data_IF_928592034287
#
_entry.id   IF_928592034287
#
_cell.length_a   1.000
_cell.length_b   1.000
_cell.length_c   1.000
_cell.angle_alpha   90.00
_cell.angle_beta   90.00
_cell.angle_gamma   90.00
#
_symmetry.space_group_name_H-M   'P 1'
#
loop_
_entity.id
_entity.type
_entity.pdbx_description
1 polymer ?
#
# COMPACT_ATOMS: atom_id res chain seq x y z
N UNK A 1 14.61 -40.79 9.22
CA UNK A 1 15.67 -40.11 9.25
C UNK A 1 16.13 -39.59 7.65
N UNK A 2 16.96 -40.17 6.84
CA UNK A 2 17.50 -40.00 5.33
C UNK A 2 16.16 -39.19 4.50
N UNK A 3 15.40 -39.41 4.11
CA UNK A 3 14.26 -38.63 3.53
C UNK A 3 14.50 -37.46 4.10
N UNK A 4 14.45 -37.09 5.29
CA UNK A 4 13.75 -35.48 6.39
C UNK A 4 15.40 -34.78 5.36
N UNK A 5 16.31 -35.35 6.09
CA UNK A 5 17.52 -35.09 5.38
C UNK A 5 17.81 -34.74 4.06
N UNK A 6 17.64 -35.64 2.84
CA UNK A 6 17.16 -35.45 1.69
C UNK A 6 16.25 -33.92 1.35
N UNK A 7 15.05 -34.10 1.68
CA UNK A 7 14.24 -32.83 1.76
C UNK A 7 14.67 -31.52 1.98
N UNK A 8 15.77 -31.15 3.48
CA UNK A 8 16.34 -30.16 3.66
C UNK A 8 16.98 -29.87 3.24
N UNK A 9 18.40 -31.08 2.31
CA UNK A 9 18.92 -30.65 1.52
C UNK A 9 18.89 -29.82 0.15
N UNK A 10 17.16 -30.68 -0.23
CA UNK A 10 16.62 -30.14 -1.62
C UNK A 10 16.41 -28.52 -1.57
N UNK A 11 15.47 -28.08 -0.32
CA UNK A 11 14.98 -26.91 0.40
C UNK A 11 16.32 -25.97 0.17
N UNK A 12 17.26 -26.29 0.78
CA UNK A 12 18.88 -25.10 0.59
C UNK A 12 19.31 -24.90 -1.27
N UNK A 13 18.80 -26.03 -2.08
CA UNK A 13 19.55 -26.00 -3.62
C UNK A 13 18.21 -24.58 -3.80
N UNK A 14 16.74 -25.10 -3.72
CA UNK A 14 16.38 -24.11 -3.89
C UNK A 14 16.11 -23.01 -3.57
N UNK A 15 16.18 -22.49 -2.25
CA UNK A 15 16.92 -21.20 -1.75
C UNK A 15 18.28 -20.36 -2.22
N UNK A 16 18.95 -21.32 -2.16
CA UNK A 16 20.11 -20.77 -3.19
C UNK A 16 19.82 -20.36 -4.38
N UNK A 17 19.22 -21.00 -5.36
CA UNK A 17 18.95 -20.77 -6.75
C UNK A 17 17.81 -19.58 -6.69
N UNK A 18 16.92 -19.25 -5.82
CA UNK A 18 16.27 -17.94 -5.26
C UNK A 18 17.15 -16.95 -5.68
N UNK A 19 17.77 -17.15 -4.91
CA UNK A 19 18.60 -15.91 -4.57
C UNK A 19 19.08 -15.25 -5.99
N UNK A 20 19.88 -16.24 -6.37
CA UNK A 20 20.90 -15.91 -7.54
C UNK A 20 19.86 -15.25 -9.03
N UNK A 21 18.67 -16.24 -8.83
CA UNK A 21 17.14 -15.36 -9.90
C UNK A 21 16.90 -13.80 -9.90
N UNK A 22 16.98 -13.66 -8.18
CA UNK A 22 16.46 -12.16 -7.66
C UNK A 22 17.38 -11.71 -8.10
N UNK A 23 18.91 -11.55 -7.86
CA UNK A 23 19.67 -10.97 -8.49
C UNK A 23 20.10 -10.58 -9.95
N UNK A 24 19.25 -11.89 -10.62
CA UNK A 24 19.22 -11.56 -12.29
C UNK A 24 18.02 -10.37 -12.59
N UNK A 25 16.95 -10.80 -11.72
CA UNK A 25 15.67 -9.73 -11.82
C UNK A 25 14.74 -11.01 -12.65
N UNK A 26 14.83 -11.79 -12.54
CA UNK A 26 13.97 -13.28 -12.46
C UNK A 26 12.92 -13.98 -11.58
N UNK A 27 12.03 -12.48 -11.04
CA UNK A 27 11.26 -12.35 -9.48
C UNK A 27 10.63 -13.73 -9.47
N UNK A 28 9.69 -13.93 -10.39
CA UNK A 28 8.85 -15.14 -10.46
C UNK A 28 9.66 -16.30 -10.35
N UNK A 29 10.42 -16.69 -11.09
CA UNK A 29 11.71 -18.00 -10.80
C UNK A 29 11.99 -18.22 -9.23
N UNK A 30 12.38 -16.48 -8.96
CA UNK A 30 12.85 -16.58 -7.58
C UNK A 30 11.20 -17.03 -6.59
N UNK A 31 10.50 -16.54 -6.59
CA UNK A 31 9.18 -16.86 -5.94
C UNK A 31 8.91 -18.29 -5.81
N UNK A 32 8.93 -18.85 -7.11
CA UNK A 32 8.57 -20.30 -7.48
C UNK A 32 9.31 -20.92 -6.93
N UNK A 33 10.66 -20.68 -6.63
CA UNK A 33 12.01 -21.45 -6.17
C UNK A 33 11.62 -21.49 -4.57
N UNK A 34 11.85 -20.57 -4.10
CA UNK A 34 11.60 -20.02 -2.29
C UNK A 34 10.35 -20.49 -1.91
N UNK A 35 9.12 -21.16 -2.92
CA UNK A 35 7.84 -21.58 -2.79
C UNK A 35 8.34 -23.29 -2.31
N UNK A 36 8.66 -23.57 -3.63
CA UNK A 36 9.42 -25.03 -3.09
C UNK A 36 9.77 -25.53 -2.21
N UNK A 37 10.61 -24.43 -1.62
CA UNK A 37 11.66 -24.51 -0.33
C UNK A 37 11.20 -24.82 0.47
N UNK A 38 10.03 -23.65 1.10
CA UNK A 38 9.15 -23.77 1.66
C UNK A 38 7.76 -24.93 2.45
N UNK A 39 7.89 -25.55 1.02
CA UNK A 39 7.07 -26.56 1.01
C UNK A 39 7.93 -27.43 1.72
N UNK A 40 9.18 -27.77 1.47
CA UNK A 40 10.00 -28.96 1.86
C UNK A 40 10.81 -29.11 3.29
N UNK A 41 10.52 -27.35 3.93
CA UNK A 41 11.21 -27.35 4.94
C UNK A 41 10.33 -25.90 5.04
N UNK A 42 9.24 -25.87 5.92
CA UNK A 42 8.14 -24.45 6.25
C UNK A 42 8.71 -23.85 6.87
N UNK A 43 10.29 -24.07 8.20
CA UNK A 43 10.29 -23.63 9.20
C UNK A 43 11.56 -22.75 8.78
N UNK A 44 12.38 -22.85 7.60
CA UNK A 44 13.44 -22.33 6.94
C UNK A 44 13.28 -20.52 6.27
N UNK A 45 13.52 -19.72 7.16
CA UNK A 45 13.49 -18.62 7.69
C UNK A 45 13.88 -17.72 5.73
N UNK A 46 15.26 -18.37 5.57
CA UNK A 46 15.83 -17.82 4.34
C UNK A 46 14.60 -17.78 2.98
N UNK A 47 14.27 -18.59 2.52
CA UNK A 47 13.48 -18.41 1.77
C UNK A 47 12.36 -17.19 2.02
N UNK A 48 11.98 -17.16 2.86
CA UNK A 48 10.28 -16.81 3.41
C UNK A 48 11.41 -14.81 3.19
N UNK A 49 12.49 -14.65 3.86
CA UNK A 49 12.96 -13.23 3.80
C UNK A 49 13.53 -12.87 1.83
N UNK A 50 13.83 -13.92 1.26
CA UNK A 50 13.97 -14.03 0.13
C UNK A 50 13.06 -13.54 -1.07
N UNK A 51 11.63 -14.11 -0.41
CA UNK A 51 10.41 -14.41 -1.46
C UNK A 51 9.78 -13.28 -0.63
N UNK A 52 9.72 -12.47 -0.19
CA UNK A 52 9.51 -11.64 0.11
C UNK A 52 10.19 -10.34 -0.69
N UNK A 53 11.34 -10.45 -0.15
CA UNK A 53 12.16 -9.41 -1.40
C UNK A 53 11.72 -9.55 -2.54
N UNK A 54 11.35 -10.38 -3.31
CA UNK A 54 11.66 -10.95 -4.96
C UNK A 54 9.54 -10.42 -4.77
N UNK A 55 8.77 -10.84 -4.00
CA UNK A 55 7.37 -10.14 -4.03
C UNK A 55 7.70 -8.28 -4.51
N UNK A 56 8.39 -7.83 -3.32
CA UNK A 56 8.25 -6.42 -3.00
C UNK A 56 9.09 -5.85 -4.88
N UNK A 57 10.31 -6.37 -5.25
CA UNK A 57 10.52 -5.80 -6.45
C UNK A 57 9.58 -6.15 -7.78
N UNK A 58 8.89 -6.76 -7.36
CA UNK A 58 7.42 -8.00 -8.34
C UNK A 58 6.33 -7.29 -8.23
N UNK A 59 6.72 -6.25 -7.43
CA UNK A 59 5.24 -5.31 -7.16
C UNK A 59 3.87 -5.85 -6.26
N UNK A 60 4.31 -6.60 -6.11
CA UNK A 60 3.07 -8.02 -5.45
C UNK A 60 3.29 -7.52 -4.22
N UNK A 61 2.87 -6.49 -3.70
CA UNK A 61 2.78 -5.95 -1.95
C UNK A 61 2.72 -6.22 -0.93
N UNK A 62 1.25 -7.25 -0.85
CA UNK A 62 0.63 -7.65 -0.30
C UNK A 62 1.48 -9.12 0.11
N UNK A 63 1.87 -9.85 -0.89
CA UNK A 63 2.70 -10.81 -0.37
C UNK A 63 3.43 -10.75 -0.01
N UNK A 64 4.73 -9.33 -0.01
CA UNK A 64 5.76 -9.11 0.31
C UNK A 64 5.73 -9.21 1.83
N UNK A 65 4.79 -8.10 2.26
CA UNK A 65 4.10 -7.96 3.82
C UNK A 65 4.10 -9.17 4.75
N UNK A 66 2.94 -9.87 4.14
CA UNK A 66 2.94 -11.33 4.65
C UNK A 66 3.85 -12.09 4.69
N UNK A 67 4.96 -12.26 3.67
CA UNK A 67 6.16 -13.13 4.15
C UNK A 67 6.92 -12.12 4.96
N UNK A 68 7.07 -11.03 5.18
CA UNK A 68 8.17 -9.97 6.02
C UNK A 68 7.52 -10.29 7.49
N UNK A 69 6.09 -10.14 7.67
CA UNK A 69 5.27 -10.45 8.76
C UNK A 69 6.23 -11.99 9.49
N UNK A 70 6.12 -13.04 8.95
CA UNK A 70 6.26 -14.21 8.96
C UNK A 70 7.65 -14.49 9.11
N UNK A 71 8.42 -13.86 8.40
CA UNK A 71 10.09 -13.94 8.74
C UNK A 71 10.24 -13.33 9.87
N UNK A 72 9.06 -12.03 10.02
CA UNK A 72 9.61 -11.12 11.42
C UNK A 72 9.12 -11.88 12.92
N UNK A 73 8.09 -12.70 12.78
CA UNK A 73 7.99 -13.85 13.22
C UNK A 73 8.97 -14.82 14.25
N UNK A 74 9.34 -15.30 12.71
CA UNK A 74 10.35 -16.50 13.11
C UNK A 74 11.36 -15.88 13.60
N UNK A 75 12.06 -14.58 13.61
CA UNK A 75 13.07 -13.94 14.44
C UNK A 75 13.56 -13.21 15.75
N UNK A 76 11.97 -13.74 15.95
CA UNK A 76 11.93 -13.01 18.05
C UNK A 76 13.90 -13.47 18.62
N UNK A 77 14.30 -12.51 19.45
CA UNK A 77 15.60 -13.10 19.88
C UNK A 77 16.48 -13.71 19.20
N UNK A 78 16.32 -12.92 17.52
CA UNK A 78 17.72 -12.79 16.47
C UNK A 78 18.14 -12.03 16.70
N UNK A 79 19.33 -11.62 15.97
CA UNK A 79 20.02 -10.30 15.70
C UNK A 79 19.56 -9.37 14.14
N UNK A 80 18.83 -10.29 13.78
CA UNK A 80 18.12 -10.21 12.44
C UNK A 80 16.80 -9.61 12.50
N UNK A 81 16.23 -9.49 14.07
CA UNK A 81 15.07 -9.04 13.93
C UNK A 81 14.51 -7.57 13.82
N UNK A 82 15.36 -6.95 14.29
CA UNK A 82 15.83 -5.23 14.30
C UNK A 82 15.76 -5.12 12.57
N UNK A 83 16.32 -5.50 11.78
CA UNK A 83 16.81 -5.69 9.72
C UNK A 83 15.24 -5.55 9.16
N UNK A 84 14.52 -7.07 10.00
CA UNK A 84 13.36 -7.36 8.96
C UNK A 84 12.49 -6.66 9.56
N UNK A 85 12.13 -6.03 11.37
CA UNK A 85 11.58 -4.88 11.45
C UNK A 85 11.46 -3.74 10.36
N UNK A 86 12.51 -3.33 10.19
CA UNK A 86 12.74 -1.69 8.94
C UNK A 86 11.98 -2.57 7.64
N UNK A 87 12.43 -3.44 7.07
CA UNK A 87 11.87 -4.00 6.12
C UNK A 87 10.50 -4.48 5.43
N UNK A 88 9.88 -5.03 6.83
CA UNK A 88 8.08 -5.12 7.30
C UNK A 88 7.65 -3.57 7.01
N UNK A 89 8.23 -2.57 7.69
CA UNK A 89 7.58 -1.44 8.11
C UNK A 89 7.25 -0.48 6.68
N UNK A 90 8.65 -0.81 5.74
CA UNK A 90 8.84 -0.15 4.13
C UNK A 90 7.95 -0.97 3.52
N UNK A 91 7.71 -2.30 3.43
CA UNK A 91 6.85 -2.94 2.77
C UNK A 91 5.33 -2.98 3.02
N UNK A 92 4.79 -2.53 4.33
CA UNK A 92 3.48 -2.02 4.35
C UNK A 92 3.23 -0.28 3.95
N UNK A 93 4.41 0.56 4.29
CA UNK A 93 4.46 1.63 3.58
C UNK A 93 4.22 1.59 1.86
N UNK A 94 4.72 0.88 1.39
CA UNK A 94 4.60 0.51 -0.29
C UNK A 94 3.54 0.19 -0.30
N UNK A 95 3.26 -0.84 0.42
CA UNK A 95 1.17 -1.23 -0.02
C UNK A 95 0.48 -0.26 0.41
N UNK A 96 0.42 0.40 1.34
CA UNK A 96 -0.27 1.52 1.86
C UNK A 96 -0.42 2.47 0.17
N UNK A 97 0.87 2.85 -0.27
CA UNK A 97 1.01 3.58 -1.37
C UNK A 97 0.30 3.38 -2.65
N UNK A 98 0.66 1.56 -2.94
CA UNK A 98 0.04 1.05 -4.30
C UNK A 98 -1.34 0.98 -4.07
N UNK A 99 -2.08 1.14 -2.89
CA UNK A 99 -3.68 1.09 -2.94
C UNK A 99 -4.21 2.46 -2.32
N UNK A 100 -3.42 3.74 -2.77
CA UNK A 100 -3.83 5.11 -2.68
C UNK A 100 -4.29 5.16 -3.70
N UNK A 101 -5.90 6.16 -3.36
CA UNK A 101 -6.07 6.50 -4.57
C UNK A 101 -5.72 7.92 -5.49
N UNK A 102 -5.68 7.82 -6.99
CA UNK A 102 -4.88 9.04 -7.49
C UNK A 102 -6.11 9.62 -7.41
N UNK A 103 -6.27 10.93 -6.88
CA UNK A 103 -7.51 11.99 -6.60
C UNK A 103 -6.95 12.80 -8.27
N UNK A 104 -6.02 13.04 -8.23
CA UNK A 104 -5.94 13.46 -10.12
C UNK A 104 -6.01 12.92 -10.97
N UNK A 105 -6.12 11.35 -10.84
CA UNK A 105 -7.17 10.55 -12.21
C UNK A 105 -8.39 10.43 -11.56
N UNK A 106 -9.07 10.77 -10.60
CA UNK A 106 -10.09 10.59 -9.95
C UNK A 106 -10.84 11.74 -10.69
N UNK A 107 -10.17 13.33 -10.88
CA UNK A 107 -10.59 14.23 -11.71
C UNK A 107 -10.27 14.56 -12.92
N UNK A 108 -9.66 13.48 -13.49
CA UNK A 108 -8.92 13.78 -14.99
C UNK A 108 -8.25 15.08 -14.89
N UNK A 109 -7.42 15.42 -14.50
CA UNK A 109 -6.39 16.08 -13.44
C UNK A 109 -4.87 16.43 -13.77
N UNK A 110 -4.31 16.87 -14.72
CA UNK A 110 -2.70 17.08 -14.59
C UNK A 110 -2.39 17.15 -12.78
N UNK A 111 -1.58 16.64 -12.23
CA UNK A 111 -0.68 16.65 -10.86
C UNK A 111 -0.05 18.51 -10.87
N UNK A 112 -0.21 19.18 -11.73
CA UNK A 112 0.22 20.32 -11.80
C UNK A 112 -0.90 21.51 -12.01
N UNK A 113 -2.02 20.87 -11.94
CA UNK A 113 -3.91 21.74 -12.19
C UNK A 113 -3.71 22.73 -11.33
N UNK A 114 -4.25 23.87 -11.84
CA UNK A 114 -4.84 25.00 -10.64
C UNK A 114 -6.48 24.46 -9.84
N UNK A 115 -6.18 25.16 -8.66
CA UNK A 115 -7.32 25.00 -8.06
C UNK A 115 -8.69 25.21 -8.94
N UNK A 116 -8.85 26.00 -9.94
CA UNK A 116 -9.69 26.52 -10.65
C UNK A 116 -9.49 25.47 -11.81
N UNK A 117 -9.00 24.76 -12.32
CA UNK A 117 -9.11 23.78 -13.38
C UNK A 117 -9.49 22.61 -12.31
N UNK A 118 -8.99 21.97 -11.02
CA UNK A 118 -9.14 21.52 -10.30
C UNK A 118 -11.17 21.41 -9.88
N UNK A 119 -11.42 22.54 -9.63
CA UNK A 119 -12.88 23.08 -9.38
C UNK A 119 -13.65 22.39 -10.94
N UNK A 120 -13.22 23.22 -11.78
CA UNK A 120 -13.79 22.94 -13.25
C UNK A 120 -14.27 21.41 -13.47
N UNK A 121 -13.26 20.26 -12.96
CA UNK A 121 -12.60 19.18 -13.36
C UNK A 121 -14.32 18.32 -12.29
N UNK A 122 -14.07 18.70 -10.99
CA UNK A 122 -14.88 18.38 -10.18
C UNK A 122 -16.60 18.62 -10.46
N UNK A 123 -16.65 19.97 -11.06
CA UNK A 123 -18.04 20.42 -11.45
C UNK A 123 -18.45 18.97 -12.83
N UNK A 124 -17.91 19.07 -13.90
CA UNK A 124 -18.42 17.91 -14.84
C UNK A 124 -18.32 16.33 -13.92
N UNK A 125 -17.05 16.31 -13.57
CA UNK A 125 -17.39 14.34 -12.65
C UNK A 125 -18.21 14.21 -11.86
N UNK A 126 -19.11 15.28 -10.96
CA UNK A 126 -19.69 14.90 -10.36
C UNK A 126 -20.96 14.81 -10.65
N UNK A 127 -21.49 15.73 -12.29
CA UNK A 127 -22.92 15.91 -12.63
C UNK A 127 -22.44 14.58 -13.18
N UNK A 128 -21.44 13.98 -13.54
CA UNK A 128 -21.66 12.28 -14.48
C UNK A 128 -21.92 11.48 -13.75
N UNK A 129 -21.28 11.50 -12.46
CA UNK A 129 -21.55 10.47 -11.41
C UNK A 129 -22.74 10.56 -10.46
N UNK A 130 -23.44 11.93 -10.61
CA UNK A 130 -24.06 12.18 -9.71
C UNK A 130 -25.53 10.90 -9.33
N UNK A 131 -25.95 11.20 -7.88
CA UNK A 131 -26.91 9.55 -8.22
C UNK A 131 -28.18 9.62 -8.72
N UNK A 132 -29.29 11.27 -8.48
CA UNK A 132 -30.21 11.45 -8.84
C UNK A 132 -30.19 11.30 -10.44
N UNK A 133 -29.12 11.26 -11.37
CA UNK A 133 -28.71 10.90 -12.88
C UNK A 133 -29.12 9.48 -13.43
N UNK A 134 -28.90 8.67 -12.33
CA UNK A 134 -28.46 7.46 -12.58
C UNK A 134 -27.06 7.00 -12.38
N UNK A 135 -25.89 7.97 -11.94
CA UNK A 135 -24.60 8.09 -12.05
C UNK A 135 -23.95 6.78 -10.42
N UNK A 136 -22.75 7.06 -10.93
CA UNK A 136 -22.31 5.63 -9.91
C UNK A 136 -21.77 6.46 -8.48
N UNK A 137 -22.50 6.20 -7.12
CA UNK A 137 -22.36 6.42 -6.05
C UNK A 137 -20.97 6.76 -5.34
N UNK A 138 -20.25 5.61 -5.55
CA UNK A 138 -18.71 5.35 -5.11
C UNK A 138 -18.19 6.31 -5.59
N UNK A 139 -17.97 6.33 -7.19
CA UNK A 139 -17.31 7.29 -7.86
C UNK A 139 -17.40 8.94 -7.70
N UNK A 140 -18.79 9.21 -7.25
CA UNK A 140 -19.35 10.29 -6.85
C UNK A 140 -18.82 10.48 -5.30
N UNK A 141 -18.98 9.59 -4.77
CA UNK A 141 -17.92 10.00 -3.41
C UNK A 141 -16.68 10.29 -3.72
N UNK A 142 -15.53 9.18 -4.22
CA UNK A 142 -14.73 9.64 -4.56
C UNK A 142 -13.90 10.89 -5.39
N UNK A 143 -14.78 11.46 -6.19
CA UNK A 143 -15.14 13.04 -6.66
C UNK A 143 -14.78 13.88 -5.74
N UNK A 144 -16.10 13.55 -4.35
CA UNK A 144 -15.97 14.61 -3.64
C UNK A 144 -14.75 14.84 -2.73
N UNK A 145 -14.45 13.48 -2.43
CA UNK A 145 -12.96 12.97 -1.45
C UNK A 145 -11.67 13.98 -2.38
N UNK A 146 -11.71 13.85 -4.05
CA UNK A 146 -10.68 14.31 -4.46
C UNK A 146 -10.50 15.92 -4.91
N UNK A 147 -11.74 16.38 -4.88
CA UNK A 147 -11.78 17.62 -4.74
C UNK A 147 -11.65 18.28 -3.09
N UNK A 148 -12.46 17.83 -2.16
CA UNK A 148 -12.12 17.92 -0.63
C UNK A 148 -10.21 18.31 -0.44
N UNK A 149 -9.75 17.04 -1.04
CA UNK A 149 -8.19 17.43 -0.79
C UNK A 149 -7.55 18.12 -1.53
N UNK A 150 -7.74 18.44 -2.77
CA UNK A 150 -7.10 18.81 -4.05
C UNK A 150 -7.41 20.40 -3.92
N UNK A 151 -8.83 20.66 -3.85
CA UNK A 151 -9.02 22.09 -3.48
C UNK A 151 -8.33 22.93 -2.23
N UNK A 152 -7.88 22.18 -1.28
CA UNK A 152 -7.10 22.80 -0.07
C UNK A 152 -5.68 23.28 -0.34
N UNK A 153 -4.73 23.99 -0.17
CA UNK A 153 -3.38 24.23 -0.80
C UNK A 153 -2.79 23.43 0.56
N UNK A 154 -2.81 23.08 1.96
CA UNK A 154 -2.34 22.46 2.57
C UNK A 154 -3.01 21.12 2.27
N UNK A 155 -3.79 20.55 2.50
CA UNK A 155 -4.10 19.21 2.07
C UNK A 155 -3.69 18.79 0.81
N UNK A 156 -3.64 19.48 -0.22
CA UNK A 156 -3.05 18.72 -1.57
C UNK A 156 -1.32 18.98 -1.09
N UNK A 157 -0.72 19.31 -0.76
CA UNK A 157 0.86 19.83 -0.22
C UNK A 157 1.15 18.05 0.59
N UNK A 158 0.30 17.82 1.82
CA UNK A 158 0.32 16.71 2.63
C UNK A 158 -0.17 15.42 1.35
N UNK A 159 -1.05 15.47 0.89
CA UNK A 159 -1.00 14.48 -0.05
C UNK A 159 0.08 14.14 -0.59
N UNK A 160 0.09 15.40 -1.65
CA UNK A 160 1.67 15.47 -2.40
C UNK A 160 2.74 14.76 -1.94
N UNK A 161 2.79 14.86 -1.18
CA UNK A 161 4.26 14.69 -0.17
C UNK A 161 3.97 13.15 0.59
N UNK A 162 2.99 12.58 0.39
CA UNK A 162 3.11 11.31 1.50
C UNK A 162 3.41 11.27 3.24
N UNK A 163 2.81 12.76 3.46
CA UNK A 163 3.13 12.58 5.06
C UNK A 163 2.23 11.82 5.47
N UNK A 164 0.91 11.85 5.29
CA UNK A 164 -0.68 10.95 5.70
C UNK A 164 0.07 9.24 5.98
N UNK A 165 1.04 8.81 4.88
CA UNK A 165 1.35 7.72 4.78
C UNK A 165 2.16 7.19 5.86
N UNK A 166 3.52 8.60 6.66
CA UNK A 166 4.35 8.10 7.57
C UNK A 166 3.24 8.54 9.04
N UNK A 167 2.78 9.67 9.23
CA UNK A 167 2.15 9.44 10.76
C UNK A 167 1.18 8.57 11.09
N UNK A 168 0.59 7.38 10.09
CA UNK A 168 0.24 6.67 11.07
C UNK A 168 1.25 5.45 11.69
N UNK A 169 2.11 5.44 11.38
CA UNK A 169 3.01 4.42 11.67
C UNK A 169 4.04 4.72 12.90
N UNK A 170 3.87 6.14 13.02
CA UNK A 170 4.86 6.10 14.06
C UNK A 170 4.55 6.32 15.43
N UNK A 171 2.95 6.99 15.42
CA UNK A 171 1.60 6.51 16.90
C UNK A 171 1.23 5.41 17.24
N UNK A 172 2.49 4.26 16.54
CA UNK A 172 1.67 2.83 17.53
C UNK A 172 2.55 2.47 19.10
N UNK A 173 2.96 3.84 19.65
CA UNK A 173 3.20 3.61 20.53
C UNK A 173 3.24 4.44 21.86
N UNK A 174 2.34 5.86 21.50
CA UNK A 174 1.68 6.54 22.39
C UNK A 174 0.98 6.59 22.41
N UNK A 175 -0.29 6.38 23.34
CA UNK A 175 -1.53 6.91 23.08
C UNK A 175 -1.87 8.13 23.46
N UNK A 176 -2.31 8.91 21.90
CA UNK A 176 -2.68 10.65 22.28
C UNK A 176 -4.20 10.27 21.69
N UNK A 177 -5.23 9.71 22.06
CA UNK A 177 -6.45 10.12 21.45
C UNK A 177 -6.59 11.15 21.55
N UNK A 178 -7.41 11.26 19.84
CA UNK A 178 -8.54 12.60 19.53
C UNK A 178 -7.71 13.44 18.16
N UNK A 179 -7.99 12.85 17.48
CA UNK A 179 -8.42 13.63 15.87
C UNK A 179 -8.28 12.59 15.16
N UNK A 180 -8.62 11.29 15.82
CA UNK A 180 -10.27 10.70 14.11
C UNK A 180 -11.17 11.53 13.56
N UNK A 181 -11.21 12.59 13.41
CA UNK A 181 -12.20 13.45 12.75
C UNK A 181 -12.78 12.81 11.31
N UNK A 182 -12.49 11.81 10.91
CA UNK A 182 -13.14 11.74 9.47
C UNK A 182 -14.31 10.68 9.76
N UNK A 183 -14.71 10.73 10.64
CA UNK A 183 -16.27 9.67 11.06
C UNK A 183 -17.04 10.71 11.50
N UNK A 184 -17.45 11.74 10.96
CA UNK A 184 -18.46 13.06 11.08
C UNK A 184 -18.57 13.76 10.09
N UNK A 185 -19.37 12.69 8.90
CA UNK A 185 -19.67 13.59 7.86
C UNK A 185 -21.58 14.17 8.18
N UNK A 186 -21.40 14.72 9.51
CA UNK A 186 -22.49 15.38 10.28
C UNK A 186 -21.93 16.95 10.55
N UNK A 187 -21.73 17.71 9.43
CA UNK A 187 -21.11 18.92 9.62
C UNK A 187 -20.59 19.76 8.17
N UNK A 188 -20.51 19.41 6.79
CA UNK A 188 -20.27 20.28 6.31
C UNK A 188 -21.47 21.10 6.00
N UNK A 189 -21.04 22.60 6.87
CA UNK A 189 -21.55 24.17 6.63
C UNK A 189 -21.62 24.30 4.87
N UNK A 190 -23.33 24.03 5.02
CA UNK A 190 -23.26 23.96 3.67
C UNK A 190 -22.71 24.65 2.40
N UNK A 191 -21.82 23.80 1.34
CA UNK A 191 -21.73 24.63 0.03
C UNK A 191 -23.10 23.69 -0.50
N UNK A 192 -23.78 24.74 -0.79
CA UNK A 192 -25.07 24.95 -1.55
C UNK A 192 -24.82 24.40 -2.77
N UNK A 193 -25.02 23.53 -3.34
CA UNK A 193 -24.98 23.03 -5.08
C UNK A 193 -25.43 24.01 -5.67
N UNK A 194 -26.21 24.72 -5.08
CA UNK A 194 -26.50 25.73 -5.98
C UNK A 194 -25.60 27.26 -5.95
N UNK A 195 -25.00 27.07 -5.01
CA UNK A 195 -23.95 28.38 -5.47
C UNK A 195 -22.69 27.62 -6.00
N UNK A 196 -22.53 27.06 -6.24
CA UNK A 196 -21.52 26.19 -7.29
C UNK A 196 -22.24 25.96 -8.33
N UNK A 197 -23.25 26.13 -9.07
CA UNK A 197 -23.86 26.12 -10.46
C UNK A 197 -24.69 27.67 -10.67
N UNK A 198 -24.19 28.26 -9.90
CA UNK A 198 -24.81 29.90 -10.34
C UNK A 198 -24.18 30.83 -10.88
#
# INVERSE_FOLDING_TARGET
EVDGDAKKFKAVIFSNRAILLSKLGRYDDAIRDCTQALQLDAAFTKPLKTRARAYQLNEQHEEAVRDFKRALDASIGTPEQDTLRRETRRAEVELKRSKKVDYYKVLGVSKTATEAEVKKAFRKESLKHHPDKGGDEEKFKLCNEAYGVLSDDQQRRRYDSGVDDMDDMDLGGAGFGGMGGFGGMGGMGGVNLADLFG
#
